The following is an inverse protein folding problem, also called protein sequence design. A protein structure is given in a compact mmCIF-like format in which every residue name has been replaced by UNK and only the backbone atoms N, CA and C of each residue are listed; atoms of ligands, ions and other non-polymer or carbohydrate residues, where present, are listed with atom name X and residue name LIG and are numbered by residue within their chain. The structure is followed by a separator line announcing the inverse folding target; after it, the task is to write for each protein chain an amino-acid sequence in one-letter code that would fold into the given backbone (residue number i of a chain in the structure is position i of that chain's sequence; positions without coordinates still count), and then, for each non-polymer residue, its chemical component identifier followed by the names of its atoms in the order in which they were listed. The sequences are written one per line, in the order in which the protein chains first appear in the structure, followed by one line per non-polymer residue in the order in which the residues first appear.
data_IF_221794223430
#
_entry.id   IF_221794223430
#
_cell.length_a   1.000
_cell.length_b   1.000
_cell.length_c   1.000
_cell.angle_alpha   90.00
_cell.angle_beta   90.00
_cell.angle_gamma   90.00
#
_symmetry.space_group_name_H-M   'P 1'
#
loop_
_entity.id
_entity.type
_entity.pdbx_description
1 polymer ?
#
# COMPACT_ATOMS: atom_id res chain seq x y z
N UNK A 1 17.34 8.81 13.99
CA UNK A 1 16.11 8.20 13.86
C UNK A 1 14.46 8.89 13.35
N UNK A 2 14.00 8.41 12.43
CA UNK A 2 12.91 9.13 12.15
C UNK A 2 11.79 8.76 11.98
N UNK A 3 10.35 9.61 12.00
CA UNK A 3 9.01 9.15 12.32
C UNK A 3 8.28 9.12 10.71
N UNK A 4 7.81 7.78 10.80
CA UNK A 4 6.82 7.48 9.50
C UNK A 4 5.15 7.68 10.45
N UNK A 5 4.93 8.97 9.58
CA UNK A 5 3.07 8.57 9.94
C UNK A 5 2.19 8.20 8.97
N UNK A 6 1.31 7.25 9.32
CA UNK A 6 0.91 6.51 8.04
C UNK A 6 -0.51 5.68 8.48
N UNK A 7 -1.34 5.38 7.71
CA UNK A 7 -2.21 4.25 7.44
C UNK A 7 -1.63 3.08 7.24
N UNK A 8 -2.01 2.52 6.80
CA UNK A 8 -1.96 0.42 6.55
C UNK A 8 -2.37 0.41 5.58
N UNK A 9 -3.86 0.94 5.02
CA UNK A 9 -4.24 0.61 3.79
C UNK A 9 -3.56 1.50 2.90
N UNK A 10 -3.16 2.66 3.31
CA UNK A 10 -2.86 3.44 2.08
C UNK A 10 -1.10 2.86 1.54
N UNK A 11 -1.35 2.92 -0.26
CA UNK A 11 -0.25 2.25 -0.85
C UNK A 11 0.54 2.86 -0.69
N UNK A 12 0.72 3.97 -0.99
CA UNK A 12 1.82 5.02 -0.36
C UNK A 12 2.19 4.90 0.82
N UNK A 13 2.06 4.89 1.49
CA UNK A 13 2.43 4.23 2.98
C UNK A 13 3.31 3.32 3.07
N UNK A 14 2.49 2.08 2.09
CA UNK A 14 3.08 1.23 2.03
C UNK A 14 4.43 0.87 1.86
N UNK A 15 4.76 2.01 0.51
CA UNK A 15 6.15 2.73 -0.52
C UNK A 15 6.97 2.66 0.81
N UNK A 16 6.88 3.63 1.81
CA UNK A 16 7.70 4.18 2.79
C UNK A 16 7.88 3.53 3.59
N UNK A 17 7.01 2.87 3.89
CA UNK A 17 7.24 1.28 5.03
C UNK A 17 8.14 0.21 4.64
N UNK A 18 8.38 -0.14 3.66
CA UNK A 18 8.91 -1.10 2.56
C UNK A 18 10.27 -0.95 2.97
N UNK A 19 10.65 0.19 2.58
CA UNK A 19 12.16 0.86 2.41
C UNK A 19 12.39 0.94 3.78
N UNK A 20 12.01 1.41 4.78
CA UNK A 20 12.44 1.84 6.23
C UNK A 20 12.54 0.81 6.26
N UNK A 21 11.87 -0.71 6.83
CA UNK A 21 12.05 -1.81 6.97
C UNK A 21 13.10 -2.53 6.63
N UNK A 22 13.52 -2.50 5.08
CA UNK A 22 14.59 -3.00 4.12
C UNK A 22 15.86 -2.53 4.98
N UNK A 23 16.21 -1.25 4.70
CA UNK A 23 16.80 -0.47 4.90
C UNK A 23 17.61 -0.84 6.50
N UNK A 24 16.89 -1.47 7.34
CA UNK A 24 17.49 -1.56 8.92
C UNK A 24 17.68 -0.58 9.61
N UNK A 25 17.20 0.73 9.36
CA UNK A 25 17.31 2.24 9.71
C UNK A 25 16.51 2.21 10.53
N UNK A 26 16.89 2.29 11.78
CA UNK A 26 15.84 2.92 13.15
C UNK A 26 14.84 3.49 13.07
N UNK A 27 13.33 3.02 12.78
CA UNK A 27 12.50 4.09 12.58
C UNK A 27 10.89 4.05 13.92
N UNK A 28 10.65 5.34 13.84
CA UNK A 28 8.97 4.84 14.70
C UNK A 28 7.75 5.20 13.43
N UNK A 29 6.76 4.23 13.86
CA UNK A 29 5.62 4.39 12.99
C UNK A 29 4.61 4.84 13.79
N UNK A 30 3.84 5.84 13.68
CA UNK A 30 2.53 6.50 13.56
C UNK A 30 1.11 6.68 12.89
N UNK A 31 0.71 5.25 13.40
CA UNK A 31 -0.13 5.22 12.70
C UNK A 31 -1.20 6.34 13.11
N UNK A 32 -1.75 7.31 12.22
CA UNK A 32 -3.43 8.28 12.47
C UNK A 32 -4.11 7.49 12.25
N UNK A 33 -5.30 8.30 12.91
CA UNK A 33 -6.79 7.93 12.63
C UNK A 33 -7.12 8.82 11.06
N UNK A 34 -8.11 7.97 10.20
CA UNK A 34 -8.26 8.24 8.99
C UNK A 34 -8.91 10.33 8.97
N UNK A 35 -9.09 10.65 9.97
CA UNK A 35 -9.94 11.98 10.22
C UNK A 35 -9.37 12.57 11.01
N UNK A 36 -7.22 12.45 11.49
CA UNK A 36 -7.18 13.69 12.08
C UNK A 36 -6.25 14.28 10.90
N UNK A 37 -6.97 15.29 10.12
CA UNK A 37 -6.56 16.19 9.56
C UNK A 37 -5.09 17.28 9.75
N UNK A 38 -5.68 17.46 11.53
CA UNK A 38 -4.62 18.42 12.01
C UNK A 38 -3.47 18.04 12.00
N UNK A 39 -2.91 17.10 12.34
CA UNK A 39 -1.57 16.04 12.45
C UNK A 39 -0.78 16.57 11.52
N UNK A 40 -1.41 15.95 10.41
CA UNK A 40 -0.81 16.15 8.38
C UNK A 40 -0.88 18.14 7.94
N UNK A 41 -2.05 18.24 8.41
CA UNK A 41 -1.75 20.14 8.03
C UNK A 41 -0.45 20.72 9.35
N UNK A 42 -0.47 20.43 10.44
CA UNK A 42 0.87 20.82 11.36
C UNK A 42 1.40 20.35 10.85
N UNK A 43 2.11 19.39 10.08
CA UNK A 43 3.65 18.97 9.80
C UNK A 43 4.01 19.36 8.34
N UNK A 44 2.82 19.26 7.39
CA UNK A 44 2.96 19.29 6.15
C UNK A 44 2.33 20.88 5.41
N UNK A 45 1.37 21.25 6.13
CA UNK A 45 0.10 22.00 5.50
C UNK A 45 -1.04 21.93 4.69
N UNK A 46 -1.05 20.13 4.16
CA UNK A 46 -2.43 19.49 3.80
C UNK A 46 -2.81 18.32 4.64
N UNK A 47 -4.04 17.58 4.25
CA UNK A 47 -4.03 16.34 4.95
C UNK A 47 -3.36 15.32 3.96
N UNK A 48 -2.35 14.99 3.99
CA UNK A 48 -1.61 13.69 2.63
C UNK A 48 -0.91 12.85 4.24
N UNK A 49 -0.72 11.28 3.68
CA UNK A 49 0.28 10.49 4.01
C UNK A 49 0.52 9.73 2.57
N UNK A 50 1.58 8.72 3.03
CA UNK A 50 3.18 9.32 4.19
C UNK A 50 3.51 10.11 4.55
N UNK A 51 3.93 10.97 5.88
CA UNK A 51 4.97 11.29 6.11
C UNK A 51 6.19 11.21 6.70
N UNK A 52 6.92 11.84 6.41
CA UNK A 52 8.40 11.21 7.18
C UNK A 52 8.73 12.90 7.65
N UNK A 53 9.27 12.59 9.46
CA UNK A 53 9.67 14.06 10.30
C UNK A 53 11.31 12.98 10.84
N UNK A 54 12.19 13.89 10.52
CA UNK A 54 13.11 13.78 10.54
C UNK A 54 13.51 14.42 12.41
N UNK A 55 14.57 14.00 13.01
CA UNK A 55 14.87 14.37 14.43
C UNK A 55 15.15 15.56 14.82
N UNK A 56 15.30 16.72 13.55
CA UNK A 56 15.36 18.01 13.59
C UNK A 56 13.96 18.46 13.73
N UNK A 57 12.86 18.06 13.37
CA UNK A 57 11.70 18.11 13.24
C UNK A 57 11.04 18.52 11.90
N UNK A 58 12.45 18.87 11.17
CA UNK A 58 11.84 18.40 9.31
C UNK A 58 10.64 17.69 9.06
N UNK A 59 9.55 18.28 8.13
CA UNK A 59 8.65 17.05 7.91
C UNK A 59 8.61 17.26 5.99
N UNK A 60 8.42 16.20 5.76
CA UNK A 60 7.85 16.04 4.25
C UNK A 60 6.95 14.79 4.03
N UNK A 61 6.26 15.65 3.25
CA UNK A 61 5.18 14.27 2.38
C UNK A 61 5.58 13.25 0.61
N UNK A 62 5.01 13.19 0.24
CA UNK A 62 5.61 12.42 -1.04
C UNK A 62 5.89 11.10 -1.17
N UNK A 63 5.56 9.74 -1.15
CA UNK A 63 6.02 8.50 -0.92
C UNK A 63 7.15 8.06 -1.22
N UNK A 64 7.69 8.84 -2.59
CA UNK A 64 8.52 8.52 -3.74
C UNK A 64 9.59 9.63 -3.30
N UNK A 65 9.65 10.58 -2.73
CA UNK A 65 10.51 11.24 -2.15
C UNK A 65 10.63 10.99 -0.85
N UNK A 66 10.31 10.63 0.13
CA UNK A 66 9.99 9.68 1.43
C UNK A 66 11.12 8.21 0.86
N UNK A 67 10.89 7.58 0.26
CA UNK A 67 11.86 6.43 -0.58
C UNK A 67 12.92 7.31 -0.47
N UNK A 68 13.36 7.90 -1.74
CA UNK A 68 14.44 8.33 -1.59
C UNK A 68 15.43 9.13 -0.44
N UNK A 69 14.73 9.84 0.24
CA UNK A 69 15.00 10.48 1.50
C UNK A 69 15.67 9.02 2.15
N UNK A 70 15.06 8.23 3.15
CA UNK A 70 15.72 7.01 3.09
C UNK A 70 16.55 6.16 2.98
N UNK A 71 16.91 6.35 1.39
CA UNK A 71 17.53 5.44 0.57
C UNK A 71 19.10 6.27 0.98
N UNK A 72 18.71 8.00 0.83
CA UNK A 72 20.36 8.05 1.16
C UNK A 72 20.76 8.62 2.45
N UNK A 73 19.54 7.86 3.16
CA UNK A 73 20.53 7.75 4.53
C UNK A 73 20.94 5.82 5.03
N UNK A 74 20.36 4.84 4.02
CA UNK A 74 20.61 3.66 4.04
C UNK A 74 22.13 2.71 3.75
N UNK A 75 22.60 2.14 4.46
CA UNK A 75 23.98 1.56 4.01
C UNK A 75 23.70 0.86 2.27
N UNK A 76 25.01 1.05 1.89
CA UNK A 76 25.16 0.63 0.39
C UNK A 76 24.14 -0.26 -0.02
N UNK A 77 24.44 -1.38 0.35
CA UNK A 77 24.12 -3.28 0.07
C UNK A 77 22.44 -2.99 0.29
N UNK A 78 21.74 -2.09 0.93
CA UNK A 78 20.16 -1.63 0.97
C UNK A 78 19.69 -0.72 -0.27
N UNK A 79 20.57 -0.48 -1.06
CA UNK A 79 20.01 0.48 -1.97
C UNK A 79 19.02 -0.72 -3.06
N UNK A 80 18.42 -0.17 -3.79
CA UNK A 80 17.11 -0.44 -4.72
C UNK A 80 17.65 -0.76 -5.98
N UNK A 81 17.73 -2.29 -6.93
CA UNK A 81 17.50 -1.94 -7.87
C UNK A 81 16.98 -0.96 -9.12
N UNK A 82 17.50 -0.72 -10.12
CA UNK A 82 16.75 0.70 -11.11
C UNK A 82 15.33 0.52 -11.28
N UNK A 83 14.54 0.87 -11.83
CA UNK A 83 12.84 0.41 -12.01
C UNK A 83 13.36 0.22 -13.77
N UNK A 84 12.41 -0.60 -13.93
CA UNK A 84 12.47 -1.69 -15.31
C UNK A 84 11.20 -1.74 -16.09
N UNK A 85 10.41 -2.37 -14.78
CA UNK A 85 9.42 -2.75 -15.50
C UNK A 85 8.24 -2.40 -14.59
N UNK A 86 8.40 -0.97 -14.01
CA UNK A 86 6.89 -0.86 -12.89
C UNK A 86 6.01 0.22 -13.85
N UNK A 87 6.61 0.96 -14.69
CA UNK A 87 5.12 1.59 -15.62
C UNK A 87 4.56 0.77 -16.27
N UNK A 88 5.49 -0.53 -17.40
CA UNK A 88 4.22 -1.55 -17.87
C UNK A 88 3.46 -2.14 -16.73
N UNK A 89 3.79 -2.40 -15.27
CA UNK A 89 3.13 -3.39 -14.89
C UNK A 89 1.77 -2.62 -13.83
N UNK A 90 2.25 -1.01 -13.65
CA UNK A 90 1.35 -0.74 -12.95
C UNK A 90 0.39 0.08 -14.01
N UNK A 91 0.80 0.56 -15.08
CA UNK A 91 -0.46 0.98 -16.13
C UNK A 91 -1.31 -0.52 -16.35
N UNK A 92 -0.51 -1.95 -16.82
CA UNK A 92 -1.48 -2.90 -16.87
C UNK A 92 -2.80 -3.20 -15.31
N UNK A 93 -2.05 -2.84 -13.90
CA UNK A 93 -2.87 -2.79 -13.15
C UNK A 93 -3.95 -1.44 -13.38
N UNK A 94 -3.73 -0.20 -13.85
CA UNK A 94 -4.43 0.28 -13.60
C UNK A 94 -5.48 0.38 -14.69
N UNK A 95 -5.81 -0.05 -15.66
CA UNK A 95 -7.08 -0.91 -16.15
C UNK A 95 -8.00 -1.00 -15.99
N UNK A 96 -8.19 -1.80 -14.22
CA UNK A 96 -8.55 -2.64 -13.58
C UNK A 96 -8.92 -1.39 -12.17
N UNK A 97 -8.30 -0.20 -12.14
CA UNK A 97 -8.14 0.76 -11.06
C UNK A 97 -9.78 1.18 -10.62
N UNK A 98 -10.87 0.58 -11.01
CA UNK A 98 -12.18 0.95 -10.90
C UNK A 98 -12.72 -0.47 -9.99
N UNK A 99 -12.60 -2.16 -10.63
CA UNK A 99 -12.93 -3.05 -9.90
C UNK A 99 -12.15 -3.16 -8.44
N UNK A 100 -10.82 -2.82 -8.49
CA UNK A 100 -9.99 -2.65 -7.46
C UNK A 100 -10.53 -1.97 -6.41
N UNK A 101 -10.69 -0.74 -6.61
CA UNK A 101 -11.60 0.05 -5.77
C UNK A 101 -12.56 -0.20 -5.29
N UNK A 102 -13.78 -0.39 -6.00
CA UNK A 102 -14.98 -1.59 -5.47
C UNK A 102 -14.72 -2.12 -4.59
N UNK A 103 -13.59 -3.06 -4.63
CA UNK A 103 -12.99 -4.62 -3.60
C UNK A 103 -12.43 -3.77 -2.17
N UNK A 104 -11.80 -3.04 -2.55
CA UNK A 104 -10.98 -2.63 -1.75
C UNK A 104 -11.62 -1.42 -0.66
N UNK A 105 -12.33 -0.46 -1.14
CA UNK A 105 -12.75 0.87 -0.49
C UNK A 105 -13.76 0.19 1.04
N UNK A 106 -14.60 -0.44 0.66
CA UNK A 106 -15.74 -0.96 1.69
C UNK A 106 -14.63 -2.03 2.84
N UNK A 107 -13.62 -3.23 2.08
CA UNK A 107 -12.90 -3.94 2.92
C UNK A 107 -12.13 -3.25 4.00
N UNK A 108 -11.55 -2.23 3.65
CA UNK A 108 -10.26 -1.15 4.25
C UNK A 108 -11.62 -1.01 6.00
N UNK A 109 -12.66 -0.89 6.14
CA UNK A 109 -13.59 -0.54 7.20
C UNK A 109 -14.24 -1.71 7.58
N UNK A 110 -13.97 -2.56 6.86
CA UNK A 110 -14.57 -4.27 7.83
C UNK A 110 -13.57 -4.96 7.99
N UNK A 111 -12.13 -4.77 8.27
CA UNK A 111 -11.19 -5.23 8.60
C UNK A 111 -10.52 -4.85 9.91
N UNK A 112 -9.78 -5.21 10.81
CA UNK A 112 -9.06 -4.44 11.55
C UNK A 112 -7.63 -3.47 10.86
N UNK A 113 -7.90 -2.44 11.24
CA UNK A 113 -7.25 -1.54 10.89
C UNK A 113 -6.85 -0.09 11.97
N UNK A 114 -5.70 0.03 12.85
CA UNK A 114 -5.75 1.32 13.60
C UNK A 114 -6.06 2.69 12.53
N UNK A 115 -6.37 3.14 11.31
CA UNK A 115 -6.62 3.96 10.90
C UNK A 115 -8.36 4.30 11.01
N UNK A 116 -8.88 3.21 11.84
CA UNK A 116 -9.91 3.05 11.58
C UNK A 116 -10.90 2.69 12.90
N UNK A 117 -10.14 2.78 13.90
CA UNK A 117 -10.62 2.43 15.36
C UNK A 117 -11.38 3.17 15.65
N UNK A 118 -11.75 4.55 15.33
CA UNK A 118 -13.34 4.97 15.57
C UNK A 118 -14.18 5.18 14.40
N UNK A 119 -15.84 4.93 15.07
CA UNK A 119 -16.97 5.42 13.71
C UNK A 119 -16.72 6.72 12.68
N UNK A 120 -16.18 7.74 13.80
CA UNK A 120 -15.55 8.92 13.10
C UNK A 120 -15.00 8.76 11.61
N UNK A 121 -13.90 8.06 12.13
CA UNK A 121 -12.54 8.08 10.91
C UNK A 121 -12.95 6.94 10.14
N UNK A 122 -14.30 6.17 10.51
CA UNK A 122 -14.44 4.65 9.35
C UNK A 122 -15.51 6.00 8.37
N UNK A 123 -16.62 6.97 8.90
CA UNK A 123 -17.54 7.30 8.42
C UNK A 123 -16.67 8.71 7.27
N UNK A 124 -15.72 9.43 8.08
CA UNK A 124 -15.21 9.98 7.15
C UNK A 124 -15.20 9.37 6.01
N UNK A 125 -13.94 8.35 5.96
CA UNK A 125 -13.19 7.38 4.87
C UNK A 125 -14.64 6.93 4.05
N UNK A 126 -15.60 6.35 4.54
CA UNK A 126 -16.70 6.22 3.91
C UNK A 126 -16.98 7.04 2.88
N UNK A 127 -17.57 8.06 3.40
CA UNK A 127 -17.74 9.88 2.92
C UNK A 127 -17.67 9.93 1.13
N UNK A 128 -16.34 9.95 1.62
CA UNK A 128 -15.41 10.66 0.61
C UNK A 128 -15.18 9.50 -0.71
N UNK A 129 -15.34 7.64 -0.12
CA UNK A 129 -14.94 6.81 -1.02
C UNK A 129 -15.78 6.00 -1.89
N UNK A 130 -17.17 5.98 -1.16
CA UNK A 130 -18.73 6.30 -1.80
C UNK A 130 -18.79 7.02 -3.35
N UNK A 131 -18.51 8.53 -2.33
CA UNK A 131 -18.44 9.80 -3.73
C UNK A 131 -17.96 9.24 -4.84
N UNK A 132 -16.92 8.82 -4.53
CA UNK A 132 -15.35 8.42 -5.62
C UNK A 132 -16.35 7.33 -6.41
N UNK A 133 -16.64 5.89 -5.57
CA UNK A 133 -17.31 5.10 -6.79
C UNK A 133 -18.20 5.51 -7.15
N UNK A 134 -19.60 5.97 -6.59
CA UNK A 134 -20.60 6.72 -6.98
C UNK A 134 -21.72 5.47 -6.27
N UNK A 135 -21.25 4.49 -5.70
CA UNK A 135 -22.15 3.84 -4.93
C UNK A 135 -21.97 3.49 -3.81
N UNK A 136 -22.96 3.14 -2.99
CA UNK A 136 -22.68 3.09 -1.49
C UNK A 136 -21.39 2.09 -1.38
N UNK A 137 -20.83 1.59 0.02
CA UNK A 137 -19.88 0.50 0.24
C UNK A 137 -20.59 -0.36 0.34
N UNK A 138 -22.00 -0.66 1.44
CA UNK A 138 -22.67 -2.06 0.82
C UNK A 138 -23.37 -2.72 -0.56
N UNK A 139 -23.81 -1.24 -1.28
CA UNK A 139 -23.77 -1.86 -2.95
C UNK A 139 -22.58 -2.58 -3.82
N UNK A 140 -21.66 -2.14 -3.48
CA UNK A 140 -20.09 -2.33 -4.02
C UNK A 140 -19.90 -3.44 -3.55
N UNK A 141 -20.04 -3.60 -1.86
CA UNK A 141 -19.45 -5.30 -1.37
C UNK A 141 -20.78 -6.01 -2.06
N UNK A 142 -22.07 -6.07 -1.81
CA UNK A 142 -23.04 -6.79 -2.26
C UNK A 142 -22.47 -7.37 -3.88
N UNK A 143 -22.17 -6.20 -4.92
CA UNK A 143 -21.72 -6.46 -6.26
C UNK A 143 -20.43 -7.03 -6.24
N UNK A 144 -20.19 -7.63 -4.83
CA UNK A 144 -18.24 -8.09 -5.37
C UNK A 144 -17.91 -9.00 -6.75
N UNK A 145 -19.15 -9.88 -6.87
CA UNK A 145 -18.86 -11.20 -8.07
C UNK A 145 -18.39 -10.42 -9.53
N UNK A 146 -19.11 -9.22 -9.55
CA UNK A 146 -18.78 -8.56 -11.10
C UNK A 146 -17.19 -7.71 -10.81
N UNK A 147 -16.93 -7.34 -10.26
CA UNK A 147 -15.71 -7.09 -9.57
C UNK A 147 -14.29 -8.07 -9.35
N UNK A 148 -14.68 -9.07 -8.64
CA UNK A 148 -13.69 -10.23 -8.59
C UNK A 148 -13.49 -11.03 -9.82
N UNK A 149 -14.52 -10.79 -10.73
CA UNK A 149 -14.28 -11.60 -11.84
C UNK A 149 -12.87 -10.67 -12.59
N UNK A 150 -13.30 -9.34 -12.77
CA UNK A 150 -12.48 -8.27 -13.37
C UNK A 150 -11.12 -8.42 -12.97
N UNK A 151 -10.82 -8.32 -11.65
CA UNK A 151 -9.81 -8.41 -10.52
C UNK A 151 -9.08 -9.76 -11.16
N UNK A 152 -9.86 -10.97 -11.27
CA UNK A 152 -9.35 -12.42 -10.94
C UNK A 152 -8.54 -12.52 -12.36
N UNK A 153 -9.12 -11.67 -14.01
CA UNK A 153 -8.98 -11.93 -14.87
C UNK A 153 -7.67 -10.76 -15.16
N UNK A 154 -7.39 -9.79 -14.30
CA UNK A 154 -6.21 -9.36 -14.38
C UNK A 154 -4.79 -9.92 -13.55
N UNK A 155 -5.38 -11.00 -12.57
CA UNK A 155 -4.57 -11.55 -11.55
C UNK A 155 -4.03 -12.56 -12.76
N UNK A 156 -4.77 -13.09 -13.49
CA UNK A 156 -4.41 -14.26 -14.32
C UNK A 156 -3.69 -13.63 -15.78
N UNK A 157 -3.89 -12.39 -15.95
CA UNK A 157 -3.08 -11.44 -17.57
C UNK A 157 -1.31 -11.15 -16.63
N UNK A 158 -1.73 -11.12 -15.47
CA UNK A 158 -0.36 -10.31 -14.54
C UNK A 158 0.60 -10.58 -15.59
N UNK A 159 1.22 -9.77 -16.23
CA UNK A 159 2.78 -9.76 -16.47
C UNK A 159 3.93 -10.23 -15.98
N UNK A 160 4.99 -11.03 -16.21
CA UNK A 160 5.76 -11.52 -15.30
C UNK A 160 6.64 -10.44 -14.54
N UNK A 161 6.75 -11.62 -12.76
CA UNK A 161 6.83 -10.30 -11.55
C UNK A 161 8.17 -10.86 -11.68
N UNK A 162 9.65 -10.25 -11.39
CA UNK A 162 10.90 -11.02 -11.09
C UNK A 162 10.82 -10.87 -9.93
N UNK A 163 11.17 -12.12 -9.34
CA UNK A 163 11.00 -12.67 -7.89
C UNK A 163 12.28 -11.97 -6.91
N UNK A 164 12.15 -11.28 -5.85
CA UNK A 164 13.24 -11.07 -5.36
C UNK A 164 14.21 -12.10 -4.92
N UNK A 165 14.05 -13.35 -4.87
CA UNK A 165 14.73 -14.66 -4.65
C UNK A 165 15.67 -14.71 -5.62
N UNK A 166 15.64 -14.14 -7.25
CA UNK A 166 16.23 -14.45 -8.50
C UNK A 166 17.13 -13.52 -8.28
N UNK A 167 17.29 -12.56 -7.47
CA UNK A 167 17.80 -11.01 -7.63
C UNK A 167 18.69 -11.02 -6.30
N UNK A 168 19.28 -12.08 -5.52
CA UNK A 168 20.02 -12.54 -4.73
C UNK A 168 19.14 -11.19 -3.04
N UNK A 169 17.39 -11.35 -2.77
CA UNK A 169 16.74 -10.80 -2.30
C UNK A 169 16.87 -9.27 -2.07
N UNK A 170 17.52 -8.51 -3.25
CA UNK A 170 17.15 -7.20 -3.28
C UNK A 170 16.42 -6.72 -3.64
N UNK A 171 15.61 -5.78 -3.00
CA UNK A 171 14.66 -5.14 -3.51
C UNK A 171 15.02 -4.11 -4.85
N UNK A 172 14.06 -3.70 -5.51
CA UNK A 172 13.95 -2.97 -6.88
C UNK A 172 13.28 -1.94 -6.58
N UNK A 173 13.40 -0.34 -7.42
CA UNK A 173 11.91 0.29 -7.33
C UNK A 173 10.50 -0.60 -8.32
N UNK A 174 10.87 -1.03 -8.89
CA UNK A 174 9.85 -1.71 -9.68
C UNK A 174 8.62 -2.54 -8.64
N UNK A 175 9.42 -3.09 -7.29
CA UNK A 175 8.88 -3.57 -6.20
C UNK A 175 7.89 -2.14 -5.13
N UNK A 176 8.21 -1.19 -5.41
CA UNK A 176 7.81 -0.15 -4.74
C UNK A 176 6.62 0.52 -5.38
N UNK A 177 6.47 -0.02 -6.59
CA UNK A 177 5.39 0.25 -7.37
C UNK A 177 4.20 -0.36 -7.35
N UNK A 178 5.29 -1.60 -7.94
CA UNK A 178 3.67 -2.84 -7.84
C UNK A 178 3.01 -3.28 -6.68
N UNK A 179 3.78 -3.66 -5.36
CA UNK A 179 4.08 -3.87 -3.94
C UNK A 179 2.29 -3.96 -3.67
N UNK A 180 2.48 -2.59 -3.49
CA UNK A 180 1.81 -1.82 -2.39
C UNK A 180 0.18 -2.54 -2.69
N UNK A 181 -0.55 -2.15 -4.23
CA UNK A 181 -1.66 -2.50 -4.98
C UNK A 181 -1.56 -3.74 -4.80
N UNK A 182 -0.90 -5.05 -4.85
CA UNK A 182 -1.13 -6.35 -4.72
C UNK A 182 -1.54 -6.85 -3.47
N UNK A 183 -0.35 -6.37 -2.55
CA UNK A 183 -0.22 -6.61 -1.05
C UNK A 183 -2.23 -6.08 -0.26
N UNK A 184 -2.36 -5.37 -0.46
CA UNK A 184 -3.88 -4.52 -0.23
C UNK A 184 -5.01 -5.47 -1.07
N UNK A 185 -4.96 -6.00 -2.34
CA UNK A 185 -5.49 -6.96 -2.77
C UNK A 185 -5.77 -8.93 -2.11
N UNK A 186 -4.73 -8.88 -1.17
CA UNK A 186 -5.19 -9.70 -0.22
C UNK A 186 -5.72 -9.99 1.26
N UNK A 187 -6.57 -8.21 0.98
CA UNK A 187 -7.72 -8.40 2.35
C UNK A 187 -9.07 -8.39 1.61
N UNK A 188 -9.00 -8.86 0.33
CA UNK A 188 -10.24 -9.73 -0.43
C UNK A 188 -10.46 -11.05 -0.50
N UNK A 189 -11.52 -11.57 0.02
CA UNK A 189 -11.79 -13.09 -0.21
C UNK A 189 -12.58 -13.51 -1.32
N UNK A 190 -11.92 -14.52 -2.17
CA UNK A 190 -12.23 -14.77 -3.29
C UNK A 190 -11.67 -14.23 -4.28
N UNK A 191 -10.60 -14.04 -4.49
CA UNK A 191 -9.20 -13.68 -5.14
C UNK A 191 -8.81 -14.86 -5.60
N UNK A 192 -8.37 -14.89 -6.87
CA UNK A 192 -7.78 -16.58 -7.92
C UNK A 192 -6.42 -16.12 -7.80
N UNK A 193 -5.28 -16.62 -6.58
CA UNK A 193 -3.62 -15.82 -6.88
C UNK A 193 -3.09 -16.31 -8.05
N UNK A 194 -2.76 -16.27 -8.66
CA UNK A 194 -1.75 -17.34 -9.56
C UNK A 194 -0.47 -17.64 -8.36
N UNK A 195 0.40 -18.94 -8.79
CA UNK A 195 1.24 -18.83 -7.89
C UNK A 195 2.41 -17.85 -8.27
N UNK A 196 2.98 -17.83 -9.41
CA UNK A 196 4.21 -16.45 -8.94
C UNK A 196 3.77 -15.11 -8.65
N UNK A 197 2.58 -14.84 -8.77
CA UNK A 197 1.97 -13.56 -8.24
C UNK A 197 1.68 -13.75 -6.71
N UNK A 198 1.59 -14.64 -6.24
CA UNK A 198 1.67 -15.36 -4.68
C UNK A 198 2.87 -14.93 -4.26
N UNK A 199 3.70 -16.00 -4.92
CA UNK A 199 5.25 -16.18 -4.10
C UNK A 199 5.52 -14.61 -4.35
N UNK A 200 5.47 -13.83 -5.37
CA UNK A 200 6.04 -12.63 -5.26
C UNK A 200 6.04 -11.68 -4.33
N UNK A 201 4.11 -11.97 -3.98
CA UNK A 201 4.17 -10.67 -2.94
C UNK A 201 4.17 -11.50 -1.44
N UNK A 202 4.57 -12.67 -1.44
CA UNK A 202 4.77 -13.58 0.13
C UNK A 202 6.92 -13.14 -0.02
N UNK A 203 7.11 -12.97 -0.76
CA UNK A 203 9.05 -13.08 -1.07
C UNK A 203 9.31 -11.30 -0.57
N UNK A 204 8.31 -10.34 -1.00
CA UNK A 204 8.34 -8.99 -1.41
C UNK A 204 7.67 -8.66 0.45
N UNK A 205 6.77 -9.30 1.02
CA UNK A 205 6.51 -8.66 1.92
C UNK A 205 7.39 -8.97 3.04
N UNK A 206 7.69 -10.79 3.11
CA UNK A 206 8.92 -10.91 4.18
C UNK A 206 10.39 -10.28 4.32
N UNK A 207 10.76 -9.67 2.53
CA UNK A 207 11.79 -9.12 2.64
C UNK A 207 11.89 -7.57 3.71
N UNK A 208 10.56 -7.07 3.29
CA UNK A 208 10.27 -5.84 3.81
C UNK A 208 9.55 -5.74 5.29
N UNK A 209 9.29 -6.68 6.05
CA UNK A 209 8.53 -7.21 7.38
C UNK A 209 7.39 -6.71 7.00
N UNK A 210 6.48 -6.71 5.85
CA UNK A 210 5.12 -6.31 5.90
C UNK A 210 4.34 -7.34 5.59
N UNK A 211 3.35 -7.00 6.49
CA UNK A 211 1.97 -7.98 7.19
C UNK A 211 1.01 -8.35 5.78
N UNK A 212 0.70 -9.37 5.11
CA UNK A 212 -0.35 -9.27 4.53
C UNK A 212 -1.76 -9.31 5.34
N UNK A 213 -3.21 -9.67 4.54
CA UNK A 213 -3.82 -9.27 4.96
C UNK A 213 -4.76 -11.08 4.73
N UNK A 214 -4.42 -11.66 4.37
CA UNK A 214 -4.91 -13.12 4.48
C UNK A 214 -5.97 -13.53 5.53
N UNK A 215 -5.61 -13.31 6.45
CA UNK A 215 -6.30 -13.77 7.96
C UNK A 215 -7.54 -13.33 8.08
N UNK A 216 -7.29 -11.93 7.62
CA UNK A 216 -9.06 -10.66 7.62
C UNK A 216 -9.39 -10.67 6.71
N UNK A 217 -9.08 -11.69 5.51
CA UNK A 217 -9.89 -11.15 4.30
C UNK A 217 -11.17 -11.50 4.54
N UNK A 218 -11.79 -10.57 3.76
CA UNK A 218 -13.39 -10.56 3.77
C UNK A 218 -14.31 -10.50 2.16
#
# INVERSE_FOLDING_TARGET
MFTLYQYLHCPYCVRTDMVANYSGLPHKKVLLLNDDEKTCVDLVGVKMVPILQTEDGHAMGESLDIVAKILSMAPPEKQLLPKTTADQITGFISQFSSAINHLLFPRNVMITQPEFETEGARAYFQKKKEKMLGVSFDDAFTSSDTNLKDVNTMLADMPQLPLPSARNNQLGWDDIYIFPTLRNLTMVKGLVWPAPVKLYVSEVAALCNIHLYDEQAV
#
